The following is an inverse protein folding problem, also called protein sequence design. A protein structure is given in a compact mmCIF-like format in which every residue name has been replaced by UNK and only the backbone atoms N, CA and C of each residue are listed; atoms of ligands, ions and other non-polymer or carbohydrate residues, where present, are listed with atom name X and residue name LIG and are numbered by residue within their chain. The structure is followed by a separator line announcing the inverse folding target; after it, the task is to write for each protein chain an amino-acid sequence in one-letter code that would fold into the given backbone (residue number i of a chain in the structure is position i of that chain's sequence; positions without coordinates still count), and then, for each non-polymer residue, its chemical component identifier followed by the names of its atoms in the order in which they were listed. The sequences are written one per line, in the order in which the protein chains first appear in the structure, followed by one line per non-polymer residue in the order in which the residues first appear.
data_IF_107818676731
#
_entry.id   IF_107818676731
#
_cell.length_a   1.000
_cell.length_b   1.000
_cell.length_c   1.000
_cell.angle_alpha   90.00
_cell.angle_beta   90.00
_cell.angle_gamma   90.00
#
_symmetry.space_group_name_H-M   'P 1'
#
loop_
_entity.id
_entity.type
_entity.pdbx_description
1 polymer ?
#
# COMPACT_ATOMS: atom_id res chain seq x y z
N UNK A 1 40.58 -46.38 -37.72
CA UNK A 1 38.97 -47.05 -36.89
C UNK A 1 38.64 -46.30 -35.83
N UNK A 2 38.17 -45.31 -36.59
CA UNK A 2 36.63 -44.49 -35.20
C UNK A 2 36.13 -45.18 -33.94
N UNK A 3 36.31 -45.40 -32.97
CA UNK A 3 35.36 -45.88 -32.06
C UNK A 3 34.37 -44.93 -31.87
N UNK A 4 32.97 -45.44 -32.54
CA UNK A 4 31.70 -44.74 -31.93
C UNK A 4 31.71 -44.49 -30.65
N UNK A 5 31.40 -43.41 -29.97
CA UNK A 5 31.02 -43.45 -28.71
C UNK A 5 29.55 -43.73 -28.63
N UNK A 6 29.08 -44.35 -27.80
CA UNK A 6 27.66 -44.57 -27.48
C UNK A 6 27.41 -43.13 -26.52
N UNK A 7 26.26 -42.68 -27.32
CA UNK A 7 25.62 -41.75 -26.42
C UNK A 7 24.65 -42.35 -25.45
N UNK A 8 25.22 -42.17 -24.21
CA UNK A 8 24.13 -42.30 -23.27
C UNK A 8 22.85 -41.12 -23.16
N UNK A 9 21.79 -42.06 -23.61
CA UNK A 9 20.24 -41.09 -23.28
C UNK A 9 20.13 -40.93 -22.28
N UNK A 10 19.10 -39.75 -21.60
CA UNK A 10 18.33 -39.77 -20.04
C UNK A 10 17.24 -41.00 -19.81
N UNK A 11 16.98 -41.68 -18.80
CA UNK A 11 16.05 -42.43 -18.60
C UNK A 11 14.89 -41.71 -18.25
N UNK A 12 14.01 -42.68 -18.98
CA UNK A 12 12.68 -41.84 -17.83
C UNK A 12 12.22 -41.97 -16.11
N UNK A 13 12.90 -42.67 -15.45
CA UNK A 13 13.23 -42.27 -13.99
C UNK A 13 14.18 -41.47 -13.62
N UNK A 14 15.31 -40.92 -14.37
CA UNK A 14 15.87 -40.08 -13.98
C UNK A 14 15.03 -38.52 -13.97
N UNK A 15 14.28 -38.60 -15.09
CA UNK A 15 13.40 -37.67 -15.60
C UNK A 15 12.17 -37.52 -14.53
N UNK A 16 11.45 -38.22 -14.14
CA UNK A 16 10.40 -38.64 -13.36
C UNK A 16 11.36 -37.96 -11.49
N UNK A 17 12.25 -38.50 -11.31
CA UNK A 17 12.70 -38.36 -10.13
C UNK A 17 12.71 -36.46 -9.83
N UNK A 18 13.48 -36.32 -10.90
CA UNK A 18 13.91 -34.52 -11.01
C UNK A 18 12.22 -33.84 -11.13
N UNK A 19 11.80 -34.20 -11.68
CA UNK A 19 10.03 -33.60 -11.83
C UNK A 19 9.55 -33.77 -10.08
N UNK A 20 9.46 -34.45 -9.59
CA UNK A 20 8.87 -35.36 -8.37
C UNK A 20 9.94 -33.74 -7.66
N UNK A 21 11.07 -33.48 -6.99
CA UNK A 21 12.10 -32.85 -6.69
C UNK A 21 11.77 -31.38 -6.61
N UNK A 22 11.42 -31.07 -8.34
CA UNK A 22 11.13 -29.50 -8.76
C UNK A 22 9.56 -29.33 -7.90
N UNK A 23 9.07 -30.10 -7.59
CA UNK A 23 7.50 -30.19 -7.91
C UNK A 23 7.31 -30.03 -6.14
N UNK A 24 7.83 -30.45 -5.00
CA UNK A 24 7.82 -30.28 -3.77
C UNK A 24 9.17 -29.08 -3.56
N UNK A 25 9.92 -28.60 -4.45
CA UNK A 25 10.53 -27.10 -3.81
C UNK A 25 9.29 -26.18 -4.58
N UNK A 26 8.86 -26.32 -6.04
CA UNK A 26 7.36 -25.16 -6.28
C UNK A 26 6.72 -25.04 -5.10
N UNK A 27 6.38 -25.98 -4.73
CA UNK A 27 5.67 -26.05 -3.80
C UNK A 27 5.47 -25.32 -2.51
N UNK A 28 6.76 -24.99 -1.85
CA UNK A 28 6.96 -24.63 -0.78
C UNK A 28 7.49 -23.26 -1.36
N UNK A 29 8.31 -22.92 -2.24
CA UNK A 29 8.70 -21.47 -3.31
C UNK A 29 8.26 -20.43 -3.61
N UNK A 30 7.08 -20.90 -4.07
CA UNK A 30 5.82 -20.40 -4.68
C UNK A 30 5.11 -19.31 -3.74
N UNK A 31 4.47 -19.84 -2.68
CA UNK A 31 3.89 -18.96 -1.70
C UNK A 31 4.75 -17.87 -1.29
N UNK A 32 6.31 -18.48 -0.56
CA UNK A 32 7.00 -17.92 0.49
C UNK A 32 7.30 -16.50 -0.89
N UNK A 33 7.87 -16.59 -2.28
CA UNK A 33 8.01 -15.86 -2.91
C UNK A 33 7.16 -14.71 -3.14
N UNK A 34 5.80 -15.23 -3.42
CA UNK A 34 4.46 -14.13 -3.33
C UNK A 34 4.12 -13.54 -1.86
N UNK A 35 4.76 -14.08 -0.87
CA UNK A 35 4.38 -13.10 0.31
C UNK A 35 5.45 -11.75 0.07
N UNK A 36 6.82 -12.59 0.00
CA UNK A 36 8.22 -11.55 -0.31
C UNK A 36 7.49 -10.60 -1.08
N UNK A 37 7.41 -10.87 -2.25
CA UNK A 37 7.21 -9.37 -3.10
C UNK A 37 6.08 -8.29 -2.75
N UNK A 38 4.62 -8.70 -2.23
CA UNK A 38 3.81 -8.44 -1.72
C UNK A 38 4.46 -7.23 -0.45
N UNK A 39 5.12 -8.19 0.32
CA UNK A 39 6.26 -6.89 1.36
C UNK A 39 6.99 -5.87 1.20
N UNK A 40 8.00 -6.21 -0.18
CA UNK A 40 8.38 -5.54 -0.96
C UNK A 40 7.45 -4.32 -1.47
N UNK A 41 6.49 -4.50 -1.97
CA UNK A 41 5.21 -3.54 -2.22
C UNK A 41 4.72 -2.89 -1.76
N UNK A 42 4.39 -3.25 -0.37
CA UNK A 42 3.73 -2.36 0.79
C UNK A 42 4.90 -1.06 1.67
N UNK A 43 6.14 -1.53 0.96
CA UNK A 43 7.28 -0.60 1.56
C UNK A 43 6.76 0.78 0.54
N UNK A 44 6.42 0.53 -0.26
CA UNK A 44 6.30 1.81 -1.63
C UNK A 44 5.02 2.70 -0.87
N UNK A 45 3.56 2.16 -0.42
CA UNK A 45 3.06 2.66 0.02
C UNK A 45 3.20 3.64 1.47
N UNK A 46 4.48 2.88 2.35
CA UNK A 46 4.67 3.69 3.57
C UNK A 46 5.37 4.87 3.18
N UNK A 47 6.47 4.68 1.85
CA UNK A 47 7.09 5.85 1.88
C UNK A 47 6.31 6.82 1.67
N UNK A 48 5.63 6.72 0.65
CA UNK A 48 4.65 7.73 -0.27
C UNK A 48 3.37 8.39 0.79
N UNK A 49 3.19 7.45 2.04
CA UNK A 49 2.26 8.18 2.99
C UNK A 49 3.39 8.80 3.91
N UNK A 50 4.48 8.59 4.31
CA UNK A 50 5.11 9.38 4.68
C UNK A 50 5.73 10.55 4.40
N UNK A 51 5.93 10.79 2.84
CA UNK A 51 5.69 11.92 2.34
C UNK A 51 5.00 12.90 1.97
N UNK A 52 3.51 12.12 2.24
CA UNK A 52 2.38 12.91 2.13
C UNK A 52 2.51 13.27 3.75
N UNK A 53 2.68 12.52 4.70
CA UNK A 53 2.24 13.61 6.28
C UNK A 53 3.00 14.54 6.76
N UNK A 54 4.63 14.25 6.14
CA UNK A 54 5.51 15.53 5.79
C UNK A 54 5.33 16.92 5.33
N UNK A 55 4.72 16.59 4.23
CA UNK A 55 4.04 17.73 3.43
C UNK A 55 2.78 18.63 4.18
N UNK A 56 1.66 17.92 4.49
CA UNK A 56 0.74 17.62 5.45
C UNK A 56 1.48 18.90 6.40
N UNK A 57 2.23 18.48 7.63
CA UNK A 57 3.23 19.02 8.70
C UNK A 57 3.62 20.05 8.29
N UNK A 58 4.43 20.08 7.49
CA UNK A 58 4.79 21.44 6.39
C UNK A 58 3.78 22.02 6.12
N UNK A 59 2.85 22.04 5.56
CA UNK A 59 1.25 23.14 5.49
C UNK A 59 1.05 23.66 6.26
N UNK A 60 0.62 22.69 7.25
CA UNK A 60 0.22 23.31 8.57
C UNK A 60 1.17 24.19 9.28
N UNK A 61 2.69 23.95 9.21
CA UNK A 61 3.63 25.11 9.98
C UNK A 61 3.13 26.74 9.00
N UNK A 62 2.96 26.54 8.06
CA UNK A 62 3.11 27.60 7.26
C UNK A 62 1.25 28.38 7.24
N UNK A 63 0.53 27.76 7.07
CA UNK A 63 -0.89 28.22 7.10
C UNK A 63 -1.78 27.81 8.50
N UNK A 64 -1.15 27.24 9.33
CA UNK A 64 -2.35 26.98 10.66
C UNK A 64 -3.17 25.96 10.34
N UNK A 65 -3.15 25.33 9.09
CA UNK A 65 -4.36 24.45 9.00
C UNK A 65 -3.40 23.89 7.79
N UNK A 66 -4.52 22.09 7.62
CA UNK A 66 -3.42 21.30 6.56
C UNK A 66 -4.33 21.76 5.29
N UNK A 67 -3.84 20.63 4.16
CA UNK A 67 -3.95 21.12 2.53
C UNK A 67 -5.44 20.50 2.82
N UNK A 68 -6.18 21.10 1.39
CA UNK A 68 -7.72 20.74 1.65
C UNK A 68 -7.73 19.62 1.22
N UNK A 69 -8.99 18.75 1.43
CA UNK A 69 -8.82 17.05 1.13
C UNK A 69 -8.71 16.51 -0.46
N UNK A 70 -7.91 16.14 -0.56
CA UNK A 70 -7.20 15.57 -1.92
C UNK A 70 -8.41 13.80 -2.16
N UNK A 71 -8.61 14.12 -3.32
CA UNK A 71 -8.82 12.85 -4.45
C UNK A 71 -7.59 11.79 -4.85
N UNK A 72 -8.42 10.51 -5.15
CA UNK A 72 -7.82 9.61 -5.40
C UNK A 72 -6.68 9.96 -6.64
N UNK A 73 -5.56 10.02 -6.24
CA UNK A 73 -4.26 9.93 -6.96
C UNK A 73 -3.37 8.45 -7.25
N UNK A 74 -3.16 7.56 -8.21
CA UNK A 74 -4.40 7.87 -9.05
C UNK A 74 -5.28 7.45 -9.28
N UNK A 75 -6.51 8.01 -9.85
CA UNK A 75 -7.56 8.02 -9.65
C UNK A 75 -8.64 6.61 -9.67
N UNK A 76 -8.37 5.44 -10.55
CA UNK A 76 -8.19 4.33 -10.37
C UNK A 76 -6.88 3.44 -9.90
N UNK A 77 -7.58 2.34 -9.11
CA UNK A 77 -6.36 0.93 -8.64
C UNK A 77 -5.41 0.98 -9.78
N UNK A 78 -4.08 0.80 -9.58
CA UNK A 78 -3.51 -0.02 -10.67
C UNK A 78 -3.69 -1.08 -10.91
N UNK A 79 -3.82 -1.76 -12.23
CA UNK A 79 -3.72 -3.04 -12.13
C UNK A 79 -2.97 -3.91 -11.49
N UNK A 80 -3.36 -5.58 -11.33
CA UNK A 80 -2.70 -6.68 -10.57
C UNK A 80 -0.98 -6.59 -11.09
N UNK A 81 0.12 -6.19 -10.36
CA UNK A 81 1.53 -6.62 -11.13
C UNK A 81 1.64 -5.47 -12.00
N UNK A 82 0.61 -3.95 -11.89
CA UNK A 82 1.15 -3.08 -13.24
C UNK A 82 1.50 -2.04 -12.08
N UNK A 83 1.92 -0.69 -12.37
CA UNK A 83 2.14 0.61 -12.05
C UNK A 83 1.29 1.47 -12.23
N UNK A 84 0.92 2.26 -11.86
CA UNK A 84 0.07 4.03 -12.13
C UNK A 84 0.95 5.17 -12.01
N UNK A 85 0.75 5.81 -12.81
CA UNK A 85 1.18 7.38 -12.89
C UNK A 85 0.65 7.87 -11.99
N UNK A 86 1.62 8.52 -10.87
CA UNK A 86 1.15 10.02 -9.68
C UNK A 86 0.69 11.31 -10.34
N UNK A 87 -0.02 11.72 -10.45
CA UNK A 87 0.22 13.07 -11.48
C UNK A 87 -0.25 14.28 -10.07
N UNK A 88 1.04 14.56 -9.98
CA UNK A 88 1.56 16.08 -9.08
C UNK A 88 0.53 17.43 -9.49
N UNK A 89 0.13 17.27 -10.54
CA UNK A 89 -0.72 18.79 -11.18
C UNK A 89 -2.29 17.89 -11.07
N UNK A 90 -2.43 17.09 -10.56
CA UNK A 90 -4.06 16.71 -10.24
C UNK A 90 -4.24 17.84 -9.21
N UNK A 91 -5.78 18.43 -9.06
CA UNK A 91 -6.20 19.25 -8.28
C UNK A 91 -5.89 19.02 -6.97
N UNK A 92 -5.27 19.93 -6.38
CA UNK A 92 -4.94 20.09 -4.40
C UNK A 92 -3.34 19.57 -4.64
N UNK A 93 -3.40 18.80 -5.32
CA UNK A 93 -2.12 17.65 -4.69
C UNK A 93 -0.98 18.64 -5.41
N UNK A 94 -0.84 19.55 -6.00
CA UNK A 94 -0.47 20.46 -6.26
C UNK A 94 0.33 21.72 -5.11
N UNK A 95 -0.91 21.97 -4.64
CA UNK A 95 -0.49 22.72 -3.30
C UNK A 95 0.21 22.02 -2.41
N UNK A 96 -0.04 20.34 -1.92
CA UNK A 96 0.85 19.88 -1.25
C UNK A 96 2.17 19.31 -1.92
N UNK A 97 2.97 19.28 -3.46
CA UNK A 97 3.71 19.19 -3.82
C UNK A 97 4.31 17.98 -3.67
N UNK A 98 3.59 16.77 -3.11
CA UNK A 98 4.25 15.28 -3.34
C UNK A 98 4.50 14.93 -4.66
N UNK A 99 5.88 14.39 -4.96
CA UNK A 99 6.11 13.47 -5.74
C UNK A 99 6.72 12.31 -5.71
N UNK A 100 6.34 11.12 -5.60
CA UNK A 100 6.72 9.90 -5.43
C UNK A 100 8.09 9.36 -6.28
N UNK A 101 8.58 8.74 -5.94
CA UNK A 101 10.10 8.64 -6.78
C UNK A 101 9.67 7.51 -8.13
N UNK A 102 9.28 7.55 -8.91
CA UNK A 102 8.56 7.08 -9.99
C UNK A 102 6.98 6.25 -10.25
N UNK A 103 6.97 5.81 -10.81
CA UNK A 103 5.19 4.88 -10.64
C UNK A 103 5.09 4.43 -9.68
N UNK A 104 3.81 4.21 -9.18
CA UNK A 104 3.13 4.16 -8.40
C UNK A 104 2.36 3.22 -8.11
N UNK A 105 2.17 1.95 -7.11
CA UNK A 105 1.17 0.70 -6.97
C UNK A 105 0.05 1.06 -6.14
N UNK A 106 0.07 1.97 -5.88
CA UNK A 106 -1.03 2.19 -4.51
C UNK A 106 -1.76 3.61 -5.08
N UNK A 107 -3.12 3.87 -5.21
CA UNK A 107 -3.39 5.42 -5.43
C UNK A 107 -3.67 5.87 -4.00
N UNK A 108 -3.36 7.24 -3.57
CA UNK A 108 -3.08 7.87 -2.72
C UNK A 108 -4.63 8.72 -2.18
N UNK A 109 -5.02 8.96 -1.29
CA UNK A 109 -5.88 10.60 -0.73
C UNK A 109 -5.32 10.69 0.73
N UNK A 110 -6.22 12.24 0.42
CA UNK A 110 -5.58 12.51 1.71
C UNK A 110 -7.61 13.43 2.14
N UNK A 111 -7.70 13.25 3.14
CA UNK A 111 -9.23 13.68 4.02
C UNK A 111 -8.19 14.61 5.21
N UNK A 112 -9.02 16.00 5.28
CA UNK A 112 -9.21 16.86 6.18
C UNK A 112 -9.84 17.70 6.48
N UNK A 113 -10.10 17.92 7.75
CA UNK A 113 -11.22 18.76 8.70
C UNK A 113 -10.58 19.69 9.67
N UNK A 114 -11.29 20.47 9.72
CA UNK A 114 -11.36 21.62 10.89
C UNK A 114 -11.94 20.48 12.41
N UNK A 115 -11.52 21.66 13.78
CA UNK A 115 -12.59 22.00 14.83
C UNK A 115 -13.51 21.21 14.56
N UNK A 116 -14.46 20.69 15.31
CA UNK A 116 -15.70 20.68 14.84
C UNK A 116 -16.38 19.03 14.14
N UNK A 117 -15.33 18.99 13.76
CA UNK A 117 -14.95 17.99 12.39
C UNK A 117 -14.60 16.18 12.82
N UNK A 118 -14.93 15.13 12.84
CA UNK A 118 -14.24 13.75 13.46
C UNK A 118 -13.95 13.01 11.75
N UNK A 119 -12.92 12.22 11.42
CA UNK A 119 -12.74 11.50 10.57
C UNK A 119 -13.82 9.89 10.67
N UNK A 120 -14.30 9.55 10.12
CA UNK A 120 -15.22 8.43 9.98
C UNK A 120 -14.24 7.01 9.83
N UNK A 121 -14.72 5.93 9.91
CA UNK A 121 -13.88 4.83 10.15
C UNK A 121 -13.59 4.36 9.03
N UNK A 122 -14.01 5.08 7.36
CA UNK A 122 -13.35 4.98 6.21
C UNK A 122 -12.92 5.87 5.64
N UNK A 123 -12.20 7.01 6.64
CA UNK A 123 -11.48 8.03 6.70
C UNK A 123 -12.59 9.14 6.50
N UNK A 124 -13.62 8.94 6.03
CA UNK A 124 -14.31 10.54 4.88
C UNK A 124 -14.61 11.23 6.25
N UNK A 125 -14.50 12.74 6.07
CA UNK A 125 -15.35 13.25 7.16
C UNK A 125 -17.04 13.49 7.47
N UNK A 126 -17.19 13.35 8.74
CA UNK A 126 -18.50 12.90 9.33
C UNK A 126 -18.66 14.20 10.37
N UNK A 127 -20.25 14.82 9.98
CA UNK A 127 -20.68 15.51 10.40
C UNK A 127 -21.41 15.50 12.37
N UNK A 128 -21.14 14.40 12.21
CA UNK A 128 -21.52 14.08 13.45
C UNK A 128 -20.80 12.93 14.61
N UNK A 129 -21.05 13.16 16.01
CA UNK A 129 -20.63 11.77 16.83
C UNK A 129 -20.62 10.22 16.96
N UNK A 130 -20.24 9.86 15.46
CA UNK A 130 -19.91 8.43 14.54
C UNK A 130 -18.86 7.78 15.95
N UNK A 131 -18.59 6.66 16.05
CA UNK A 131 -17.54 6.69 16.35
C UNK A 131 -15.83 6.99 16.18
N UNK A 132 -15.60 7.91 16.26
CA UNK A 132 -14.61 8.84 15.97
C UNK A 132 -13.23 8.03 16.36
N UNK A 133 -12.10 7.74 15.58
CA UNK A 133 -10.80 7.11 15.70
C UNK A 133 -10.64 7.53 17.51
N UNK A 134 -10.16 6.56 18.35
CA UNK A 134 -10.47 6.39 19.63
C UNK A 134 -9.01 7.45 20.14
N UNK A 135 -9.13 8.89 20.96
CA UNK A 135 -8.23 9.70 20.80
C UNK A 135 -8.48 10.79 20.30
N UNK A 136 -9.39 11.09 19.13
CA UNK A 136 -9.33 12.23 18.47
C UNK A 136 -10.39 13.48 19.69
N UNK A 137 -10.20 14.71 19.87
CA UNK A 137 -10.89 15.41 20.67
C UNK A 137 -11.49 16.27 20.07
N UNK A 138 -11.76 16.49 18.33
CA UNK A 138 -12.47 16.89 17.84
C UNK A 138 -11.95 18.54 17.79
N UNK A 139 -11.47 19.08 18.80
CA UNK A 139 -11.18 20.68 18.88
C UNK A 139 -10.05 20.82 18.12
N UNK A 140 -9.34 19.82 17.82
CA UNK A 140 -7.86 20.20 16.31
C UNK A 140 -7.97 20.31 14.78
N UNK A 141 -7.57 20.49 14.33
CA UNK A 141 -7.38 20.67 12.43
C UNK A 141 -6.76 18.77 12.45
N UNK A 142 -6.56 17.98 11.78
CA UNK A 142 -6.63 16.50 11.36
C UNK A 142 -7.11 16.48 9.86
N UNK A 143 -6.14 15.47 9.41
CA UNK A 143 -5.72 14.47 8.14
C UNK A 143 -5.88 13.36 7.93
N UNK A 144 -6.49 12.52 7.50
CA UNK A 144 -6.00 11.50 7.21
C UNK A 144 -5.63 10.89 5.92
N UNK A 145 -4.46 10.21 5.63
CA UNK A 145 -4.00 9.64 4.69
C UNK A 145 -4.40 8.32 4.29
N UNK A 146 -4.42 8.18 3.35
CA UNK A 146 -4.85 6.73 2.81
C UNK A 146 -4.42 6.45 1.70
N UNK A 147 -3.94 4.91 1.89
CA UNK A 147 -3.39 4.56 0.66
C UNK A 147 -4.26 3.26 0.26
N UNK A 148 -3.78 2.72 -1.00
CA UNK A 148 -5.17 1.57 -1.43
C UNK A 148 -4.58 0.91 -2.85
N UNK A 149 -4.43 -0.45 -2.66
CA UNK A 149 -3.83 -1.02 -4.09
C UNK A 149 -5.27 -2.62 -4.23
N UNK A 150 -4.79 -3.21 -4.83
CA UNK A 150 -4.93 -4.68 -5.20
C UNK A 150 -3.70 -5.10 -5.47
N UNK A 151 -3.18 -6.26 -4.57
CA UNK A 151 -1.53 -6.08 -4.84
C UNK A 151 -1.52 -7.92 -5.67
N UNK A 152 -2.50 -8.53 -5.89
CA UNK A 152 -2.69 -10.03 -5.89
C UNK A 152 -3.55 -10.27 -7.32
N UNK A 153 -4.42 -9.49 -6.73
CA UNK A 153 -5.73 -9.43 -8.48
C UNK A 153 -6.30 -9.93 -8.05
N UNK A 154 -7.21 -10.74 -6.81
CA UNK A 154 -7.99 -11.28 -6.44
C UNK A 154 -9.63 -10.48 -6.32
N UNK A 155 -9.44 -9.36 -6.23
CA UNK A 155 -10.54 -8.21 -6.50
C UNK A 155 -9.98 -8.00 -4.67
N UNK A 156 -9.76 -8.00 -3.50
CA UNK A 156 -9.27 -7.59 -2.30
C UNK A 156 -8.47 -6.64 -1.97
N UNK A 157 -8.89 -5.78 -2.06
CA UNK A 157 -7.86 -4.69 -2.39
C UNK A 157 -7.15 -4.38 -0.73
N UNK A 158 -6.00 -4.25 -0.14
CA UNK A 158 -5.67 -3.48 0.90
C UNK A 158 -5.45 -2.30 1.01
N UNK A 159 -5.51 -1.72 2.33
CA UNK A 159 -5.65 -0.46 2.92
C UNK A 159 -4.47 -0.09 3.76
N UNK A 160 -4.01 1.13 3.47
CA UNK A 160 -2.96 1.68 4.48
C UNK A 160 -3.91 3.24 5.02
N UNK A 161 -3.39 3.42 5.92
CA UNK A 161 -4.28 4.69 6.77
C UNK A 161 -3.35 5.39 7.93
N UNK A 162 -3.46 6.67 7.65
CA UNK A 162 -2.24 7.38 8.64
C UNK A 162 -2.89 8.79 8.85
N UNK A 163 -2.86 8.82 10.30
CA UNK A 163 -3.45 9.84 10.93
C UNK A 163 -2.60 10.93 11.48
N UNK A 164 -3.02 11.83 11.25
CA UNK A 164 -2.08 13.51 12.14
C UNK A 164 -1.71 13.03 13.51
N UNK A 165 -2.94 12.57 14.10
CA UNK A 165 -2.56 12.17 15.73
C UNK A 165 -1.83 11.18 15.80
N UNK A 166 -1.30 10.32 15.22
CA UNK A 166 -0.42 9.16 15.45
C UNK A 166 0.72 9.04 14.53
N UNK A 167 1.71 8.66 14.86
CA UNK A 167 2.71 8.08 13.82
C UNK A 167 2.44 6.61 13.24
N UNK A 168 1.36 5.97 13.65
CA UNK A 168 1.15 4.94 13.21
C UNK A 168 0.81 4.88 11.89
N UNK A 169 0.90 4.14 11.26
CA UNK A 169 0.17 3.31 9.97
C UNK A 169 -0.97 2.64 10.36
N UNK A 170 -2.01 2.53 9.86
CA UNK A 170 -2.97 1.28 10.46
C UNK A 170 -3.85 1.36 9.05
N UNK A 171 -3.59 -0.82 9.09
CA UNK A 171 -4.09 -1.32 7.74
C UNK A 171 -5.75 -1.89 8.41
N UNK A 172 -6.55 -1.49 7.31
CA UNK A 172 -8.11 -1.31 7.66
C UNK A 172 -8.46 -2.42 7.15
N UNK A 173 -7.87 -3.07 5.92
CA UNK A 173 -8.40 -4.61 5.27
C UNK A 173 -7.17 -5.04 4.65
N UNK A 174 -6.76 -6.64 4.34
CA UNK A 174 -5.99 -7.45 3.10
C UNK A 174 -4.87 -8.28 4.04
N UNK A 175 -4.73 -8.85 4.88
CA UNK A 175 -4.37 -10.68 3.76
C UNK A 175 -4.94 -11.20 5.17
N UNK A 176 -6.03 -12.07 5.32
CA UNK A 176 -6.51 -12.77 6.37
C UNK A 176 -7.57 -11.97 7.22
N UNK A 177 -8.60 -11.78 8.01
CA UNK A 177 -9.51 -11.16 8.30
C UNK A 177 -8.80 -10.69 10.20
N UNK A 178 -8.38 -10.02 10.50
CA UNK A 178 -8.04 -8.98 11.69
C UNK A 178 -6.83 -7.85 11.43
N UNK A 179 -7.10 -7.02 12.08
CA UNK A 179 -6.37 -5.77 12.59
C UNK A 179 -5.34 -6.07 12.74
N UNK A 180 -4.26 -6.19 11.94
CA UNK A 180 -2.32 -6.60 12.55
C UNK A 180 -1.97 -5.34 12.67
N UNK A 181 -1.72 -4.57 13.90
CA UNK A 181 -0.82 -3.10 14.39
C UNK A 181 0.30 -3.99 13.63
N UNK A 182 1.17 -3.32 12.84
CA UNK A 182 2.29 -3.26 12.46
C UNK A 182 3.23 -2.40 12.77
N UNK A 183 3.42 -2.21 14.17
CA UNK A 183 4.19 -0.65 14.52
C UNK A 183 5.69 -0.97 13.04
N UNK A 184 6.21 0.49 13.16
CA UNK A 184 7.37 1.02 12.72
C UNK A 184 8.48 0.84 14.35
N UNK A 185 9.65 -0.34 13.85
CA UNK A 185 10.86 0.28 14.53
C UNK A 185 11.71 0.53 13.18
#
# INVERSE_FOLDING_TARGET
MGRARYRRGFTLIELMVVVAIIGVLAAVAVPAFRAQMMRARTTEAVQTLGAIRQAEDSYYGLYSQYAGSLGWNPASIPAPNTVGSFDVAASGWEDLGVDPEGPVRFRYRVWTGGPGTRPALDGAPTSGAGAGIPGFSGAEYWFVTQAQADLDGDGTTVVFEGYSISDRVFVSRGIGGSYLETGWE
#
